data_IF_776907886355
#
_entry.id   IF_776907886355
#
_cell.length_a   1.000
_cell.length_b   1.000
_cell.length_c   1.000
_cell.angle_alpha   90.00
_cell.angle_beta   90.00
_cell.angle_gamma   90.00
#
_symmetry.space_group_name_H-M   'P 1'
#
loop_
_entity.id
_entity.type
_entity.pdbx_description
1 polymer ?
#
# COMPACT_ATOMS: atom_id res chain seq x y z
N UNK A 1 21.42 -16.03 6.08
CA UNK A 1 21.19 -15.51 7.23
C UNK A 1 19.60 -15.67 7.02
N UNK A 2 18.63 -16.40 7.56
CA UNK A 2 17.28 -16.31 7.78
C UNK A 2 16.30 -15.83 8.57
N UNK A 3 15.42 -14.14 8.22
CA UNK A 3 14.60 -13.55 8.91
C UNK A 3 13.69 -14.68 9.65
N UNK A 4 13.72 -14.36 10.73
CA UNK A 4 12.48 -14.76 12.13
C UNK A 4 11.56 -13.75 11.94
N UNK A 5 10.53 -13.89 11.31
CA UNK A 5 8.84 -12.76 11.47
C UNK A 5 8.32 -13.03 12.16
N UNK A 6 7.82 -12.89 12.92
CA UNK A 6 6.36 -11.90 13.70
C UNK A 6 5.19 -11.57 13.09
N UNK A 7 4.23 -12.27 12.82
CA UNK A 7 2.86 -12.18 12.53
C UNK A 7 1.91 -11.24 13.26
N UNK A 8 1.75 -10.14 13.24
CA UNK A 8 0.66 -9.54 14.19
C UNK A 8 -0.83 -9.55 13.44
N UNK A 9 -1.88 -10.46 13.54
CA UNK A 9 -3.03 -10.40 12.17
C UNK A 9 -2.65 -11.76 11.69
N UNK A 10 -3.88 -12.77 12.58
CA UNK A 10 -4.07 -13.50 11.37
C UNK A 10 -5.02 -13.75 10.12
N UNK A 11 -5.53 -12.39 9.48
CA UNK A 11 -6.72 -12.59 9.21
C UNK A 11 -6.41 -12.82 7.74
N UNK A 12 -6.93 -12.09 6.25
CA UNK A 12 -7.09 -12.82 5.37
C UNK A 12 -5.55 -12.34 4.91
N UNK A 13 -5.41 -10.88 4.87
CA UNK A 13 -3.65 -10.43 4.10
C UNK A 13 -2.59 -10.78 5.27
N UNK A 14 -2.73 -11.21 6.61
CA UNK A 14 -1.81 -11.93 7.05
C UNK A 14 -1.46 -13.38 6.59
N UNK A 15 -2.56 -13.90 6.18
CA UNK A 15 -2.70 -15.54 5.84
C UNK A 15 -1.65 -15.43 4.16
N UNK A 16 -2.24 -14.45 3.43
CA UNK A 16 -1.48 -14.51 2.14
C UNK A 16 0.00 -14.16 2.18
N UNK A 17 0.60 -13.33 2.74
CA UNK A 17 1.59 -13.27 3.52
C UNK A 17 1.82 -13.94 4.06
N UNK A 18 2.02 -14.78 4.76
CA UNK A 18 2.61 -16.49 5.35
C UNK A 18 2.82 -16.84 4.40
N UNK A 19 1.44 -17.69 3.05
CA UNK A 19 1.61 -18.44 2.06
C UNK A 19 2.65 -17.90 1.08
N UNK A 20 2.36 -16.71 1.22
CA UNK A 20 4.13 -15.79 -0.08
C UNK A 20 5.40 -16.57 0.78
N UNK A 21 5.67 -15.96 1.92
CA UNK A 21 6.66 -16.20 2.80
C UNK A 21 7.28 -17.23 2.89
N UNK A 22 6.23 -18.41 3.38
CA UNK A 22 6.66 -19.76 3.28
C UNK A 22 6.77 -20.57 2.47
N UNK A 23 6.37 -20.60 1.12
CA UNK A 23 6.06 -21.07 -0.42
C UNK A 23 6.56 -20.85 -1.38
N UNK A 24 7.25 -19.04 -1.32
CA UNK A 24 7.43 -18.69 -2.77
C UNK A 24 8.61 -17.83 -2.44
N UNK A 25 8.87 -17.15 -1.09
CA UNK A 25 10.32 -16.12 -0.76
C UNK A 25 11.61 -17.28 0.02
N UNK A 26 12.46 -17.00 -0.39
CA UNK A 26 14.00 -17.42 0.45
C UNK A 26 14.22 -16.53 1.33
N UNK A 27 14.66 -17.06 2.54
CA UNK A 27 15.60 -15.84 3.38
C UNK A 27 14.69 -15.91 4.42
N UNK A 28 13.22 -15.59 4.39
CA UNK A 28 11.75 -15.76 5.72
C UNK A 28 11.76 -16.86 6.22
N UNK A 29 10.95 -16.68 7.34
CA UNK A 29 10.15 -17.73 8.07
C UNK A 29 9.21 -17.24 9.17
N UNK A 30 8.11 -17.83 9.04
CA UNK A 30 7.45 -17.48 10.28
C UNK A 30 7.72 -17.90 11.82
N UNK A 31 7.88 -17.80 12.94
CA UNK A 31 7.98 -17.91 13.59
C UNK A 31 7.48 -17.71 15.08
N UNK A 32 6.03 -16.50 14.92
CA UNK A 32 5.40 -16.15 15.77
C UNK A 32 4.05 -15.53 15.18
N UNK A 33 3.21 -15.80 15.85
CA UNK A 33 1.41 -15.12 15.42
C UNK A 33 0.91 -14.94 16.61
N UNK A 34 0.51 -13.63 16.20
CA UNK A 34 -0.39 -12.72 17.25
C UNK A 34 -1.80 -12.94 16.95
N UNK A 35 -2.67 -12.70 17.48
CA UNK A 35 -4.21 -12.55 17.20
C UNK A 35 -4.97 -12.27 18.33
N UNK A 36 -6.18 -11.66 18.42
CA UNK A 36 -7.11 -11.53 19.46
C UNK A 36 -7.73 -12.65 19.57
N UNK A 37 -7.86 -13.48 18.57
CA UNK A 37 -8.67 -14.40 17.89
C UNK A 37 -7.36 -15.89 18.69
N UNK A 38 -7.00 -16.42 19.30
CA UNK A 38 -6.22 -17.56 19.51
C UNK A 38 -6.42 -18.98 18.47
N UNK A 39 -7.65 -18.92 18.57
CA UNK A 39 -7.89 -20.23 17.47
C UNK A 39 -7.84 -20.03 16.05
N UNK A 40 -7.69 -18.91 15.65
CA UNK A 40 -7.61 -18.33 13.93
C UNK A 40 -6.14 -18.12 14.07
N UNK A 41 -5.16 -17.59 14.88
CA UNK A 41 -3.71 -17.60 15.39
C UNK A 41 -3.14 -19.09 15.31
N UNK A 42 -3.80 -19.57 15.57
CA UNK A 42 -3.07 -21.37 15.97
C UNK A 42 -3.32 -21.92 14.97
N UNK A 43 -4.56 -21.79 13.67
CA UNK A 43 -4.58 -22.56 12.78
C UNK A 43 -3.48 -22.14 11.88
N UNK A 44 -2.93 -20.75 11.59
CA UNK A 44 -2.03 -20.55 11.12
C UNK A 44 -0.64 -20.74 11.86
N UNK A 45 -0.01 -20.67 12.86
CA UNK A 45 1.22 -20.83 13.62
C UNK A 45 1.18 -22.53 13.48
N UNK A 46 0.42 -23.11 13.73
CA UNK A 46 0.91 -24.95 13.95
C UNK A 46 1.21 -25.63 12.86
N UNK A 47 0.75 -25.28 11.75
CA UNK A 47 1.38 -26.25 10.48
C UNK A 47 2.97 -25.69 10.60
N UNK A 48 3.17 -24.28 10.67
CA UNK A 48 4.71 -23.98 10.62
C UNK A 48 5.67 -24.14 12.26
N UNK A 49 4.95 -24.79 13.19
CA UNK A 49 5.33 -24.99 14.32
C UNK A 49 5.95 -23.53 14.87
N UNK A 50 5.10 -22.85 14.85
CA UNK A 50 5.54 -21.47 15.36
C UNK A 50 4.77 -21.10 16.29
N UNK A 51 5.08 -20.54 17.23
CA UNK A 51 4.45 -20.01 18.51
C UNK A 51 3.08 -19.16 18.53
N UNK A 52 2.32 -19.65 19.45
CA UNK A 52 0.63 -18.33 19.53
C UNK A 52 1.37 -17.20 20.24
N UNK A 53 0.71 -16.16 20.54
CA UNK A 53 0.73 -15.23 21.29
C UNK A 53 -0.73 -14.46 21.30
N UNK A 54 -1.05 -13.73 22.23
CA UNK A 54 -2.65 -13.31 22.19
C UNK A 54 -2.54 -11.96 21.95
N UNK A 55 -1.16 -11.12 22.16
CA UNK A 55 -1.08 -9.67 21.73
C UNK A 55 0.08 -9.93 20.61
N UNK A 56 0.28 -8.26 19.85
CA UNK A 56 1.43 -7.81 19.51
C UNK A 56 2.77 -7.93 20.23
N UNK A 57 2.25 -7.19 21.70
CA UNK A 57 3.33 -6.80 22.63
C UNK A 57 4.04 -8.36 22.71
N UNK A 58 3.49 -9.08 23.50
CA UNK A 58 4.27 -10.41 23.37
C UNK A 58 5.14 -10.65 22.50
N UNK A 59 4.14 -10.86 21.19
CA UNK A 59 5.25 -11.19 20.02
C UNK A 59 6.33 -10.20 20.07
N UNK A 60 6.60 -9.07 19.82
CA UNK A 60 7.32 -8.18 19.79
C UNK A 60 8.63 -7.90 20.93
N UNK A 61 7.86 -8.79 22.10
CA UNK A 61 9.34 -8.84 23.30
C UNK A 61 9.50 -9.83 23.07
N UNK A 62 9.63 -11.40 22.11
CA UNK A 62 9.88 -12.53 21.90
C UNK A 62 11.47 -12.45 21.11
N UNK A 63 12.64 -12.75 22.04
CA UNK A 63 13.80 -12.64 21.55
C UNK A 63 14.29 -13.27 20.19
N UNK A 64 13.38 -14.00 19.64
CA UNK A 64 13.32 -15.11 18.65
C UNK A 64 12.91 -14.60 17.62
N UNK A 65 12.46 -13.23 17.50
CA UNK A 65 11.60 -12.28 16.64
C UNK A 65 12.72 -11.44 16.20
N UNK A 66 12.75 -11.35 14.69
CA UNK A 66 14.00 -10.69 14.21
C UNK A 66 12.99 -9.37 13.50
N UNK A 67 12.33 -9.63 12.49
CA UNK A 67 11.25 -8.67 12.18
C UNK A 67 9.63 -8.80 12.36
N UNK A 68 8.77 -7.73 12.06
CA UNK A 68 7.76 -8.18 12.33
C UNK A 68 6.59 -7.63 11.31
N UNK A 69 5.53 -8.60 10.92
CA UNK A 69 4.87 -8.14 9.86
C UNK A 69 3.34 -8.25 10.90
N UNK A 70 2.62 -6.89 10.46
CA UNK A 70 2.01 -6.31 10.90
C UNK A 70 0.72 -5.75 9.83
N UNK A 71 -0.29 -6.53 10.08
CA UNK A 71 -1.77 -7.05 8.99
C UNK A 71 -3.20 -6.95 9.48
N UNK A 72 -3.30 -6.55 10.91
CA UNK A 72 -4.29 -6.31 11.17
C UNK A 72 -5.36 -5.00 10.79
N UNK A 73 -6.55 -4.49 11.32
CA UNK A 73 -7.30 -3.66 10.81
C UNK A 73 -6.19 -1.69 10.97
N UNK A 74 -5.97 -0.95 10.22
CA UNK A 74 -5.03 0.50 10.18
C UNK A 74 -5.45 0.75 11.23
N UNK A 75 -6.47 1.28 12.33
CA UNK A 75 -6.65 1.99 13.46
C UNK A 75 -6.18 1.46 14.79
N UNK A 76 -5.16 0.01 14.62
CA UNK A 76 -4.84 -0.32 15.76
C UNK A 76 -3.40 -0.74 15.32
N UNK A 77 -2.49 -0.32 14.16
CA UNK A 77 -1.26 -0.60 13.74
C UNK A 77 -0.23 0.20 14.48
N UNK A 78 -0.32 1.55 15.04
CA UNK A 78 0.30 2.41 15.32
C UNK A 78 0.88 2.06 16.68
N UNK A 79 0.37 1.58 17.42
CA UNK A 79 0.78 1.02 19.15
C UNK A 79 1.78 -0.26 18.74
N UNK A 80 1.89 -1.20 17.82
CA UNK A 80 2.65 -2.17 17.67
C UNK A 80 3.49 -1.91 16.81
N UNK A 81 3.50 -1.14 15.51
CA UNK A 81 4.58 -0.43 15.22
C UNK A 81 5.68 0.43 15.63
N UNK A 82 5.03 1.13 16.41
CA UNK A 82 6.06 2.16 17.78
C UNK A 82 6.76 1.32 18.21
N UNK A 83 6.04 0.61 19.23
CA UNK A 83 6.60 -0.88 19.56
C UNK A 83 8.02 -1.66 19.55
N UNK A 84 7.41 -2.39 18.34
CA UNK A 84 8.45 -2.69 17.73
C UNK A 84 9.82 -2.06 17.25
N UNK A 85 9.59 -0.71 16.46
CA UNK A 85 10.38 -0.13 16.01
C UNK A 85 11.04 0.49 17.77
N UNK A 86 10.38 0.45 18.71
CA UNK A 86 11.12 0.76 20.08
C UNK A 86 11.70 -0.14 20.35
N UNK A 87 11.77 -1.31 20.45
CA UNK A 87 12.68 -2.89 20.31
C UNK A 87 13.87 -2.99 19.29
N UNK A 88 13.81 -2.06 18.13
CA UNK A 88 14.90 -2.22 17.57
C UNK A 88 14.19 -3.23 16.16
N UNK A 89 13.01 -3.72 16.07
CA UNK A 89 12.48 -4.51 15.08
C UNK A 89 12.34 -3.99 13.88
N UNK A 90 12.71 -4.60 12.65
CA UNK A 90 12.07 -4.30 11.50
C UNK A 90 10.64 -4.56 11.24
N UNK A 91 9.70 -3.39 10.87
CA UNK A 91 8.52 -3.62 10.20
C UNK A 91 8.11 -3.50 9.20
N UNK A 92 7.29 -4.39 8.78
CA UNK A 92 6.39 -4.17 7.81
C UNK A 92 4.53 -4.25 8.25
N UNK A 93 4.49 -2.92 7.69
CA UNK A 93 2.99 -2.75 8.34
C UNK A 93 2.42 -2.91 7.08
N UNK A 94 0.78 -3.26 7.30
CA UNK A 94 0.14 -3.29 6.04
C UNK A 94 -0.55 -1.68 5.85
N UNK A 95 -0.83 -1.18 4.57
CA UNK A 95 -1.58 0.09 4.69
C UNK A 95 -2.85 0.13 4.84
N UNK A 96 -3.16 0.89 5.64
CA UNK A 96 -2.62 2.63 6.34
C UNK A 96 -1.70 2.12 7.08
N UNK A 97 -1.15 2.95 7.13
CA UNK A 97 0.07 2.81 8.09
C UNK A 97 -0.53 3.61 9.54
N UNK A 98 -1.55 4.40 9.48
CA UNK A 98 -2.04 4.90 10.67
C UNK A 98 -3.65 5.40 10.13
N UNK A 99 -4.61 5.62 10.15
CA UNK A 99 -6.05 5.43 10.54
C UNK A 99 -5.33 7.89 10.83
N UNK A 100 -4.90 7.77 11.54
CA UNK A 100 -4.79 9.52 11.52
C UNK A 100 -3.67 10.04 11.28
N UNK A 101 -3.15 11.09 10.87
CA UNK A 101 -2.21 11.86 10.85
C UNK A 101 -0.99 11.84 11.96
N UNK A 102 -2.50 12.31 13.22
CA UNK A 102 -1.14 12.08 14.57
C UNK A 102 -0.67 10.48 15.00
N UNK A 103 -0.62 9.74 14.49
CA UNK A 103 -0.66 8.15 14.36
C UNK A 103 0.67 8.03 13.78
N UNK A 104 0.78 8.25 12.25
CA UNK A 104 1.59 8.79 11.52
C UNK A 104 2.79 9.72 11.99
N UNK A 105 2.47 10.67 12.58
CA UNK A 105 3.70 11.38 12.97
C UNK A 105 4.36 11.04 14.06
N UNK A 106 3.33 10.03 14.96
CA UNK A 106 3.96 9.39 16.05
C UNK A 106 5.13 7.71 15.93
N UNK A 107 4.59 7.49 15.03
CA UNK A 107 5.44 6.70 14.16
C UNK A 107 7.01 6.83 13.64
N UNK A 108 6.78 8.22 12.47
CA UNK A 108 8.08 8.92 12.21
C UNK A 108 9.15 9.27 13.50
N UNK A 109 8.79 10.34 14.43
CA UNK A 109 9.24 10.18 15.58
C UNK A 109 9.88 9.30 16.05
N UNK A 110 8.96 7.99 16.33
CA UNK A 110 9.96 6.51 17.07
C UNK A 110 10.95 6.13 16.40
N UNK A 111 10.77 6.41 14.93
CA UNK A 111 11.69 5.62 13.76
C UNK A 111 12.71 6.63 13.64
N UNK A 112 12.25 8.09 13.86
CA UNK A 112 13.75 8.99 14.34
C UNK A 112 14.60 8.89 14.94
N UNK A 113 14.03 8.73 16.46
CA UNK A 113 14.81 8.10 17.90
C UNK A 113 15.59 7.25 17.75
N UNK A 114 14.80 6.06 16.64
CA UNK A 114 15.56 4.83 16.18
C UNK A 114 16.96 5.07 15.50
N UNK A 115 17.45 6.22 14.97
CA UNK A 115 18.09 6.49 14.24
C UNK A 115 18.48 5.74 12.85
N UNK A 116 17.48 5.38 12.68
CA UNK A 116 17.86 3.93 11.29
C UNK A 116 16.20 3.47 10.74
N UNK A 117 16.12 3.82 9.53
CA UNK A 117 14.74 3.36 8.76
C UNK A 117 14.32 1.95 9.41
N UNK A 118 13.67 1.51 9.79
CA UNK A 118 13.07 0.11 10.34
C UNK A 118 11.93 -0.51 10.04
N UNK A 119 10.81 1.01 9.92
CA UNK A 119 9.37 1.14 9.04
C UNK A 119 9.09 0.69 7.50
N UNK A 120 8.56 -0.02 6.82
CA UNK A 120 8.43 -0.43 5.67
C UNK A 120 6.75 -0.23 5.12
N UNK A 121 6.08 0.64 4.73
CA UNK A 121 4.47 0.57 4.48
C UNK A 121 4.25 -0.67 3.23
N UNK A 122 3.16 -1.22 3.55
CA UNK A 122 2.90 -2.18 2.28
C UNK A 122 2.40 -1.39 0.82
N UNK A 123 2.66 -0.81 0.31
CA UNK A 123 2.48 -0.05 -0.81
C UNK A 123 3.09 -1.15 -1.84
N UNK A 124 2.45 -2.02 -2.30
CA UNK A 124 2.90 -2.84 -2.76
C UNK A 124 3.26 -2.78 -4.38
N UNK A 125 2.95 -1.69 -4.63
CA UNK A 125 2.86 -1.14 -6.04
C UNK A 125 4.50 -0.51 -6.25
N UNK A 126 4.74 0.00 -5.62
CA UNK A 126 6.04 0.32 -5.33
C UNK A 126 7.26 -1.05 -5.85
N UNK A 127 6.82 -2.13 -5.82
CA UNK A 127 7.20 -3.15 -5.71
C UNK A 127 7.26 -4.38 -6.96
N UNK A 128 6.24 -3.64 -7.65
CA UNK A 128 5.25 -4.39 -8.92
C UNK A 128 6.52 -3.66 -10.17
N UNK A 129 6.90 -4.69 -11.01
CA UNK A 129 8.15 -4.95 -11.87
C UNK A 129 7.77 -3.41 -12.83
N UNK A 130 6.19 -3.31 -13.26
CA UNK A 130 5.83 -2.25 -14.43
C UNK A 130 5.82 -0.93 -13.91
N UNK A 131 5.33 -0.81 -12.60
CA UNK A 131 6.09 0.69 -11.52
C UNK A 131 7.53 0.91 -11.36
N UNK A 132 7.89 0.27 -11.40
CA UNK A 132 9.91 -0.11 -11.24
C UNK A 132 10.32 0.59 -12.60
N UNK A 133 9.99 -0.30 -13.61
CA UNK A 133 10.09 0.46 -14.78
C UNK A 133 9.73 1.98 -15.76
N UNK A 134 8.42 2.07 -15.37
CA UNK A 134 8.14 3.47 -15.40
C UNK A 134 9.00 4.55 -14.48
N UNK A 135 9.30 4.13 -13.53
CA UNK A 135 9.99 5.05 -12.26
C UNK A 135 11.57 4.99 -13.01
N UNK A 136 12.01 3.96 -13.21
CA UNK A 136 13.30 3.82 -14.69
C UNK A 136 13.34 4.72 -15.54
N UNK A 137 12.31 4.69 -16.01
CA UNK A 137 12.41 5.08 -17.38
C UNK A 137 12.02 6.81 -17.49
N UNK A 138 11.38 6.98 -16.13
CA UNK A 138 11.63 8.86 -16.07
C UNK A 138 12.65 8.94 -15.54
N UNK A 139 13.55 8.58 -14.67
CA UNK A 139 14.95 8.54 -14.22
C UNK A 139 15.43 9.13 -15.07
N UNK A 140 15.58 8.32 -16.41
CA UNK A 140 16.90 7.80 -17.66
C UNK A 140 16.78 9.33 -17.83
N UNK A 141 15.56 10.11 -17.64
CA UNK A 141 15.74 11.81 -18.14
C UNK A 141 15.44 12.16 -20.21
N UNK A 142 15.13 10.72 -20.85
CA UNK A 142 15.21 10.56 -21.99
C UNK A 142 13.91 11.03 -22.66
N UNK A 143 12.89 11.27 -22.11
CA UNK A 143 11.52 11.74 -22.15
C UNK A 143 11.16 13.28 -21.67
N UNK A 144 12.76 13.79 -21.12
CA UNK A 144 12.49 15.29 -20.57
C UNK A 144 12.07 14.77 -19.13
N UNK A 145 10.61 16.54 -18.94
CA UNK A 145 10.28 16.17 -17.40
C UNK A 145 8.64 15.40 -16.95
N UNK A 146 8.09 14.77 -16.30
CA UNK A 146 6.76 14.49 -15.99
C UNK A 146 6.02 16.24 -16.24
N UNK A 147 5.20 16.35 -16.78
CA UNK A 147 4.03 17.12 -17.29
C UNK A 147 2.44 17.30 -16.06
N UNK A 148 2.21 15.49 -16.78
CA UNK A 148 0.82 15.15 -16.11
C UNK A 148 1.04 13.57 -15.30
N UNK A 149 0.21 12.94 -14.78
CA UNK A 149 -0.32 11.61 -14.65
C UNK A 149 -1.78 11.13 -14.94
N UNK A 150 -1.78 10.40 -15.50
CA UNK A 150 -3.10 10.15 -15.27
C UNK A 150 -3.31 8.67 -14.57
N UNK A 151 -4.06 8.44 -13.66
CA UNK A 151 -4.63 7.13 -12.73
C UNK A 151 -5.93 6.97 -12.61
N UNK A 152 -6.26 5.24 -13.00
CA UNK A 152 -7.22 4.68 -12.83
C UNK A 152 -7.52 3.95 -11.65
N UNK A 153 -8.42 3.90 -10.90
CA UNK A 153 -8.29 2.70 -9.93
C UNK A 153 -10.12 1.91 -9.94
N UNK A 154 -9.94 1.38 -10.32
CA UNK A 154 -11.53 0.92 -10.53
C UNK A 154 -11.55 -0.74 -10.00
N UNK A 155 -11.88 -0.48 -9.22
CA UNK A 155 -12.63 -1.98 -8.39
C UNK A 155 -13.60 -2.46 -8.56
N UNK A 156 -14.03 -4.00 -8.62
CA UNK A 156 -15.31 -4.84 -8.25
C UNK A 156 -15.88 -4.09 -7.43
N UNK A 157 -17.18 -4.71 -7.26
CA UNK A 157 -17.83 -4.50 -6.53
C UNK A 157 -17.34 -4.68 -5.14
N UNK A 158 -17.89 -3.42 -3.95
CA UNK A 158 -16.83 -3.48 -2.65
C UNK A 158 -18.43 -3.96 -1.76
N UNK A 159 -18.25 -4.67 -0.63
CA UNK A 159 -19.28 -4.71 0.55
C UNK A 159 -19.87 -3.72 0.67
N UNK A 160 -21.20 -3.35 0.53
CA UNK A 160 -21.93 -2.39 0.48
C UNK A 160 -22.68 -1.88 2.46
N UNK A 161 -22.11 -2.69 3.08
CA UNK A 161 -22.48 -2.75 4.55
C UNK A 161 -20.98 -1.98 4.93
N UNK A 162 -20.10 -1.94 4.65
CA UNK A 162 -18.48 -2.12 5.31
C UNK A 162 -18.02 -0.60 4.59
N UNK A 163 -18.04 -0.68 3.16
CA UNK A 163 -17.37 0.59 2.61
C UNK A 163 -18.15 1.43 2.49
N UNK A 164 -17.51 2.99 2.86
CA UNK A 164 -17.73 4.28 2.50
C UNK A 164 -16.91 5.20 1.67
N UNK A 165 -17.98 6.59 1.09
CA UNK A 165 -17.22 7.11 0.72
C UNK A 165 -15.93 7.61 1.18
N UNK A 166 -15.82 7.81 2.68
CA UNK A 166 -14.09 7.60 3.25
C UNK A 166 -13.05 6.83 2.86
N UNK A 167 -14.09 5.40 2.95
CA UNK A 167 -12.83 4.48 2.24
C UNK A 167 -12.34 4.45 0.49
N UNK A 168 -12.98 5.27 0.03
CA UNK A 168 -12.88 5.40 -1.37
C UNK A 168 -11.03 5.97 -1.68
N UNK A 169 -11.33 6.73 -0.49
CA UNK A 169 -9.51 7.57 -0.07
C UNK A 169 -8.76 6.91 0.83
N UNK A 170 -9.18 6.74 2.37
CA UNK A 170 -8.36 5.99 2.95
C UNK A 170 -7.73 4.60 2.95
N UNK A 171 -8.33 3.66 1.53
CA UNK A 171 -8.32 2.31 1.15
C UNK A 171 -7.93 2.33 -0.17
N UNK A 172 -8.40 2.79 -1.05
CA UNK A 172 -8.23 3.09 -2.38
C UNK A 172 -7.26 3.81 -3.22
N UNK A 173 -7.57 5.10 -3.03
CA UNK A 173 -6.66 6.40 -3.14
C UNK A 173 -5.45 6.29 -2.89
N UNK A 174 -5.55 6.18 -1.65
CA UNK A 174 -4.20 6.04 -0.86
C UNK A 174 -2.86 5.30 -2.13
N UNK A 175 -3.14 4.14 -2.87
CA UNK A 175 -2.51 3.92 -3.12
C UNK A 175 -1.86 4.44 -4.57
N UNK A 176 -2.86 5.60 -5.26
CA UNK A 176 -2.66 6.56 -6.29
C UNK A 176 -1.60 7.21 -5.75
N UNK A 177 -2.06 7.93 -4.38
CA UNK A 177 -1.10 9.18 -3.52
C UNK A 177 0.13 8.78 -3.75
N UNK A 178 0.61 7.39 -3.39
CA UNK A 178 1.60 6.97 -2.84
C UNK A 178 2.40 6.33 -4.26
N UNK A 179 2.11 6.18 -5.12
CA UNK A 179 2.55 5.36 -6.64
C UNK A 179 2.81 6.81 -7.03
N UNK A 180 2.25 8.07 -7.33
CA UNK A 180 2.51 8.78 -7.88
C UNK A 180 3.67 10.29 -7.25
N UNK A 181 3.44 9.63 -5.85
CA UNK A 181 4.81 10.23 -5.38
C UNK A 181 6.24 9.92 -5.71
N UNK A 182 5.94 8.31 -5.43
CA UNK A 182 7.07 7.22 -5.99
C UNK A 182 6.99 7.47 -7.59
N UNK A 183 6.77 7.50 -7.92
CA UNK A 183 6.97 7.93 -9.70
C UNK A 183 7.50 9.38 -10.08
N UNK A 184 7.27 10.34 -9.43
CA UNK A 184 7.76 11.62 -9.52
C UNK A 184 8.64 11.75 -8.66
N UNK A 185 8.82 12.01 -7.07
CA UNK A 185 9.97 11.43 -6.71
C UNK A 185 10.01 12.87 -5.95
N UNK A 186 8.44 13.04 -5.47
CA UNK A 186 8.31 14.38 -5.11
C UNK A 186 6.73 14.67 -4.54
N UNK A 187 6.56 16.10 -3.92
CA UNK A 187 5.32 15.83 -2.84
C UNK A 187 4.31 16.63 -3.56
N UNK A 188 3.10 15.82 -2.85
CA UNK A 188 1.45 16.22 -3.78
C UNK A 188 1.83 17.92 -2.50
N UNK A 189 1.25 18.53 -3.51
CA UNK A 189 1.09 20.16 -2.63
C UNK A 189 -0.16 20.75 -2.13
N UNK A 190 -1.43 20.07 -3.30
CA UNK A 190 -2.87 20.59 -2.93
C UNK A 190 -3.27 19.17 -3.76
N UNK A 191 -4.92 19.16 -3.38
CA UNK A 191 -5.86 18.05 -3.80
C UNK A 191 -6.38 18.68 -3.77
N UNK A 192 -7.68 18.29 -4.99
CA UNK A 192 -9.37 18.68 -4.85
C UNK A 192 -10.02 16.86 -4.85
N UNK A 193 -11.17 16.79 -4.33
CA UNK A 193 -11.53 15.80 -4.98
C UNK A 193 -12.93 16.24 -5.40
N UNK A 194 -13.32 16.11 -6.86
CA UNK A 194 -14.24 16.17 -7.22
C UNK A 194 -15.60 15.04 -7.62
N UNK A 195 -16.51 15.09 -7.21
CA UNK A 195 -17.54 13.82 -7.37
C UNK A 195 -18.39 13.74 -8.41
N UNK A 196 -18.39 12.98 -9.70
CA UNK A 196 -19.17 13.11 -11.15
C UNK A 196 -20.53 12.85 -10.31
N UNK A 197 -21.18 12.56 -11.81
CA UNK A 197 -22.29 12.48 -11.17
C UNK A 197 -22.32 10.73 -11.10
N UNK A 198 -22.90 10.43 -10.14
CA UNK A 198 -23.24 9.06 -8.85
C UNK A 198 -23.68 7.69 -9.85
N UNK A 199 -22.97 6.71 -9.76
CA UNK A 199 -23.59 5.58 -10.40
C UNK A 199 -24.92 5.44 -9.50
N UNK A 200 -26.11 4.98 -10.52
CA UNK A 200 -27.27 4.23 -9.65
C UNK A 200 -27.12 2.93 -9.44
N UNK A 201 -25.81 2.22 -9.72
CA UNK A 201 -25.88 0.90 -9.10
C UNK A 201 -24.63 1.00 -8.02
N UNK A 202 -24.11 2.11 -7.47
CA UNK A 202 -23.81 2.01 -5.99
C UNK A 202 -24.68 2.09 -5.25
N UNK A 203 -24.36 1.42 -3.69
CA UNK A 203 -24.72 1.27 -2.95
C UNK A 203 -25.53 2.63 -2.36
N UNK A 204 -26.23 3.11 -1.37
CA UNK A 204 -26.82 3.98 -0.66
C UNK A 204 -26.08 4.60 0.14
N UNK A 205 -25.67 6.04 0.02
CA UNK A 205 -24.34 6.85 1.07
C UNK A 205 -23.19 6.38 -0.06
N UNK A 206 -22.82 6.15 -0.44
CA UNK A 206 -21.71 5.96 -1.26
C UNK A 206 -21.25 6.63 -2.73
N UNK A 207 -20.49 7.99 -2.75
CA UNK A 207 -20.62 8.33 -3.82
C UNK A 207 -19.71 7.82 -4.48
N UNK A 208 -19.80 7.02 -5.56
CA UNK A 208 -18.98 6.51 -6.75
C UNK A 208 -19.18 6.78 -7.56
N UNK A 209 -18.36 7.92 -8.97
CA UNK A 209 -16.99 7.31 -8.43
C UNK A 209 -16.94 9.05 -7.84
N UNK A 210 -14.86 8.95 -8.08
CA UNK A 210 -14.55 9.72 -7.52
C UNK A 210 -13.21 10.21 -8.27
N UNK A 211 -12.94 11.73 -8.69
CA UNK A 211 -12.16 11.71 -9.15
C UNK A 211 -11.04 12.92 -8.06
N UNK A 212 -10.05 12.80 -8.04
CA UNK A 212 -8.77 13.41 -7.21
C UNK A 212 -7.61 14.04 -8.14
N UNK A 213 -7.68 15.54 -8.33
CA UNK A 213 -6.78 16.35 -9.15
C UNK A 213 -6.00 17.24 -7.67
N UNK A 214 -4.73 16.66 -8.22
CA UNK A 214 -3.73 17.17 -7.28
C UNK A 214 -2.51 18.10 -8.02
N UNK A 215 -1.36 18.39 -7.47
CA UNK A 215 -0.59 19.19 -7.68
C UNK A 215 0.54 18.90 -7.29
N UNK A 216 1.63 18.43 -7.84
CA UNK A 216 2.73 18.30 -6.97
C UNK A 216 3.85 19.94 -7.04
N UNK A 217 4.83 20.01 -5.72
CA UNK A 217 6.15 20.95 -6.15
C UNK A 217 6.20 21.74 -7.06
N UNK A 218 6.66 20.85 -7.97
CA UNK A 218 7.19 21.28 -9.45
C UNK A 218 5.99 21.76 -10.18
N UNK A 219 4.75 21.43 -10.15
CA UNK A 219 2.97 21.87 -10.62
C UNK A 219 2.56 20.93 -11.86
N UNK A 220 3.56 19.64 -11.75
CA UNK A 220 2.74 18.29 -12.25
C UNK A 220 1.23 18.20 -11.63
N UNK A 221 0.44 17.84 -12.92
CA UNK A 221 -0.86 17.92 -12.44
C UNK A 221 -0.99 16.34 -12.48
N UNK A 222 -1.66 15.97 -11.35
CA UNK A 222 -2.45 14.80 -10.72
C UNK A 222 -3.74 14.25 -11.29
N UNK A 223 -4.14 13.38 -12.40
CA UNK A 223 -5.66 13.12 -12.36
C UNK A 223 -6.10 11.93 -11.67
N UNK A 224 -7.10 11.65 -11.12
CA UNK A 224 -7.23 9.78 -10.31
C UNK A 224 -8.24 10.11 -10.54
N UNK A 225 -9.09 8.26 -11.35
CA UNK A 225 -10.24 8.43 -11.06
C UNK A 225 -10.41 7.11 -10.58
N UNK A 226 -11.60 7.21 -8.95
CA UNK A 226 -11.48 6.11 -8.45
C UNK A 226 -12.81 5.63 -8.34
N UNK A 227 -12.83 4.58 -8.98
CA UNK A 227 -14.55 3.36 -8.84
C UNK A 227 -14.06 2.44 -8.43
N UNK A 228 -15.32 2.39 -7.17
CA UNK A 228 -15.42 1.02 -6.41
C UNK A 228 -16.41 0.11 -6.59
N UNK A 229 -17.07 0.39 -7.13
CA UNK A 229 -18.23 -0.58 -7.75
C UNK A 229 -18.76 -0.55 -8.98
N UNK A 230 -17.56 -1.18 -9.71
CA UNK A 230 -17.51 -1.16 -11.34
C UNK A 230 -18.14 -2.89 -11.59
N UNK A 231 -19.09 -2.82 -12.38
CA UNK A 231 -19.61 -4.12 -13.18
C UNK A 231 -18.75 -4.77 -14.13
N UNK A 232 -17.55 -4.24 -14.97
CA UNK A 232 -16.99 -5.07 -15.47
C UNK A 232 -15.38 -5.53 -15.03
N UNK A 233 -15.44 -5.45 -14.24
CA UNK A 233 -13.87 -6.30 -13.68
C UNK A 233 -12.82 -5.45 -12.95
N UNK A 234 -11.57 -5.53 -12.78
CA UNK A 234 -10.72 -4.88 -12.16
C UNK A 234 -10.19 -4.18 -13.21
N UNK A 235 -9.48 -2.51 -12.88
CA UNK A 235 -8.69 -2.28 -13.72
C UNK A 235 -7.65 -1.30 -13.01
N UNK A 236 -6.42 -1.21 -13.23
CA UNK A 236 -5.43 -0.40 -12.52
C UNK A 236 -4.71 0.20 -13.94
N UNK A 237 -4.75 1.45 -14.14
CA UNK A 237 -4.10 1.74 -14.97
C UNK A 237 -3.15 3.48 -14.60
N UNK A 238 -2.08 3.68 -15.28
CA UNK A 238 -0.98 4.94 -15.06
C UNK A 238 -0.26 5.13 -16.22
N UNK A 239 -0.86 6.36 -16.45
CA UNK A 239 0.21 6.83 -17.56
C UNK A 239 0.96 8.24 -17.23
N UNK A 240 2.08 8.44 -17.29
CA UNK A 240 3.29 9.03 -17.06
C UNK A 240 3.21 10.12 -18.43
N UNK A 241 3.04 11.44 -18.47
CA UNK A 241 3.17 12.23 -20.10
C UNK A 241 4.47 13.04 -19.37
N UNK A 242 5.22 12.93 -20.50
CA UNK A 242 6.73 13.82 -20.41
C UNK A 242 6.74 14.49 -21.04
N UNK A 243 7.62 16.01 -21.46
CA UNK A 243 7.49 16.32 -22.40
C UNK A 243 7.81 15.91 -23.72
N UNK A 244 8.38 14.84 -23.99
CA UNK A 244 8.75 14.00 -25.37
C UNK A 244 8.41 12.95 -25.25
N UNK A 245 7.61 12.51 -24.40
CA UNK A 245 6.40 11.27 -24.86
C UNK A 245 5.74 10.78 -23.82
N UNK A 246 5.44 9.71 -23.42
CA UNK A 246 4.34 9.48 -22.41
C UNK A 246 5.06 7.53 -22.18
N UNK A 247 4.79 7.21 -21.14
CA UNK A 247 5.03 6.27 -20.21
C UNK A 247 3.79 5.63 -19.59
N UNK A 248 3.17 4.63 -20.24
CA UNK A 248 2.46 3.76 -19.61
C UNK A 248 2.28 2.30 -19.23
N UNK A 249 1.72 2.47 -18.14
CA UNK A 249 1.30 1.03 -18.04
C UNK A 249 0.01 0.03 -18.17
N UNK A 250 0.35 -0.62 -19.18
CA UNK A 250 -0.77 -0.59 -20.14
C UNK A 250 -1.20 -2.25 -19.15
N UNK A 251 -2.29 -2.72 -19.36
CA UNK A 251 -3.44 -3.98 -18.93
C UNK A 251 -2.49 -4.87 -18.10
N UNK A 252 -1.87 -4.67 -17.41
CA UNK A 252 -1.32 -5.57 -16.02
C UNK A 252 -0.24 -6.22 -16.64
N UNK A 253 0.38 -6.35 -17.31
CA UNK A 253 1.28 -7.00 -17.93
C UNK A 253 2.44 -6.21 -18.70
N UNK A 254 2.71 -5.10 -18.83
CA UNK A 254 3.48 -4.51 -20.25
C UNK A 254 3.14 -2.93 -20.05
N UNK A 255 4.26 -2.22 -19.87
CA UNK A 255 5.00 -0.77 -19.52
C UNK A 255 4.96 -0.40 -21.59
N UNK A 256 4.33 0.53 -21.64
CA UNK A 256 4.57 0.81 -23.38
C UNK A 256 5.05 2.51 -23.17
N UNK A 257 5.87 2.69 -23.92
CA UNK A 257 6.75 4.01 -23.79
C UNK A 257 6.47 4.79 -25.77
N UNK A 258 5.57 5.61 -25.86
CA UNK A 258 4.85 6.57 -26.88
C UNK A 258 6.09 7.57 -26.98
N UNK A 259 7.21 7.63 -27.89
CA UNK A 259 7.62 8.97 -28.01
C UNK A 259 7.49 9.35 -29.93
N UNK A 260 8.29 10.64 -29.64
CA UNK A 260 8.06 11.37 -31.64
C UNK A 260 8.16 10.52 -32.48
N UNK A 261 9.05 9.46 -32.34
CA UNK A 261 9.77 8.39 -33.33
C UNK A 261 8.88 7.05 -33.94
N UNK A 262 7.62 7.32 -33.56
CA UNK A 262 7.03 6.22 -33.81
C UNK A 262 6.47 4.84 -32.72
N UNK A 263 5.41 4.16 -33.11
CA UNK A 263 5.50 3.32 -32.28
C UNK A 263 6.12 2.22 -32.15
#
# INVERSE_FOLDING_TARGET
MTVRIGLIGAGGMGRAHVDRIENELAGGRIVAVADLNLEGAGAVAEPLGARVYGSGAELIADPDVDAVLIATFGKVHAPDVIAAVEAGKYVLCEKPLATTPQDCIAIMEAEAKAGKKLVTVGFMRRFDAGYQEMARLRESGELGRPTLVHCRHRNPRVPATLYTTRNMIDDTAIHEIDICRFLLGEEITSVRVDAPRRSSLAPEGLRDPLVLVARTVSGVLIDDEINVNIQFGYSIECELVMEAGTIRLGDQEHTHVRDGHGD
#
